data_IF_072284050626
#
_entry.id   IF_072284050626
#
_cell.length_a   1.000
_cell.length_b   1.000
_cell.length_c   1.000
_cell.angle_alpha   90.00
_cell.angle_beta   90.00
_cell.angle_gamma   90.00
#
_symmetry.space_group_name_H-M   'P 1'
#
loop_
_entity.id
_entity.type
_entity.pdbx_description
1 polymer ?
#
# COMPACT_ATOMS: atom_id res chain seq x y z
N UNK A 1 8.33 11.90 14.92
CA UNK A 1 8.96 11.09 13.53
C UNK A 1 8.41 10.67 13.17
N UNK A 2 7.01 9.95 12.43
CA UNK A 2 6.43 8.56 11.69
C UNK A 2 5.95 8.83 10.54
N UNK A 3 6.46 9.00 9.91
CA UNK A 3 6.01 9.77 8.13
C UNK A 3 6.02 8.28 7.48
N UNK A 4 6.72 6.88 7.60
CA UNK A 4 6.57 6.24 6.28
C UNK A 4 6.04 4.86 6.89
N UNK A 5 5.17 4.25 7.39
CA UNK A 5 4.85 3.55 7.83
C UNK A 5 3.07 2.97 7.38
N UNK A 6 3.24 2.76 6.49
CA UNK A 6 1.59 2.44 5.82
C UNK A 6 1.36 1.03 6.22
N UNK A 7 0.70 0.81 7.11
CA UNK A 7 -0.02 -0.50 7.66
C UNK A 7 0.52 -1.13 9.05
N UNK A 8 1.77 -0.17 9.48
CA UNK A 8 2.49 -0.34 10.43
C UNK A 8 3.93 -1.44 9.65
N UNK A 9 3.85 -1.32 8.65
CA UNK A 9 4.63 -1.89 7.62
C UNK A 9 5.70 -1.25 6.98
N UNK A 10 7.13 -1.80 6.62
CA UNK A 10 8.07 -0.84 6.24
C UNK A 10 8.05 -1.50 4.96
N UNK A 11 7.51 -0.30 3.69
CA UNK A 11 7.44 -0.88 2.35
C UNK A 11 8.67 -1.62 1.72
N UNK A 12 9.31 -1.99 0.98
CA UNK A 12 9.92 -2.35 0.00
C UNK A 12 9.80 -1.18 -1.17
N UNK A 13 11.49 -0.86 -1.20
CA UNK A 13 11.74 0.05 -2.04
C UNK A 13 11.13 -0.45 -3.56
N UNK A 14 11.39 -1.77 -3.89
CA UNK A 14 10.77 -1.45 -5.24
C UNK A 14 9.36 -1.76 -5.58
N UNK A 15 8.62 -2.06 -4.42
CA UNK A 15 7.37 -1.67 -4.11
C UNK A 15 7.30 -0.25 -4.80
N UNK A 16 7.32 0.75 -3.83
CA UNK A 16 7.60 2.29 -3.72
C UNK A 16 7.97 2.69 -5.51
N UNK A 17 9.15 2.19 -5.91
CA UNK A 17 9.50 2.37 -7.14
C UNK A 17 8.23 2.00 -8.32
N UNK A 18 7.74 0.91 -8.26
CA UNK A 18 6.31 0.50 -8.80
C UNK A 18 5.14 1.63 -8.30
N UNK A 19 4.80 1.58 -7.38
CA UNK A 19 3.90 2.52 -7.15
C UNK A 19 4.20 4.44 -7.56
N UNK A 20 5.44 4.41 -7.91
CA UNK A 20 5.66 6.12 -8.43
C UNK A 20 5.47 5.68 -9.52
N UNK A 21 6.04 4.27 -10.38
CA UNK A 21 6.45 4.59 -11.93
C UNK A 21 4.62 4.42 -12.63
N UNK A 22 4.15 3.28 -12.06
CA UNK A 22 2.56 2.73 -13.03
C UNK A 22 1.89 2.79 -11.67
N UNK A 23 1.94 3.73 -10.56
CA UNK A 23 0.76 4.15 -9.81
C UNK A 23 0.32 2.88 -9.10
N UNK A 24 0.03 1.51 -9.14
CA UNK A 24 0.37 0.49 -8.23
C UNK A 24 1.22 0.04 -8.56
N UNK A 25 1.33 -1.22 -7.13
CA UNK A 25 2.41 -1.92 -7.29
C UNK A 25 1.71 -3.65 -7.25
N UNK A 26 2.70 -4.39 -7.13
CA UNK A 26 2.49 -5.88 -6.75
C UNK A 26 1.57 -5.73 -5.57
N UNK A 27 1.51 -7.43 -5.39
CA UNK A 27 0.89 -7.88 -4.48
C UNK A 27 2.25 -7.77 -2.92
N UNK A 28 1.78 -7.23 -1.88
CA UNK A 28 2.67 -6.92 -1.13
C UNK A 28 1.96 -8.13 0.07
N UNK A 29 2.58 -8.89 0.26
CA UNK A 29 2.41 -9.90 1.76
C UNK A 29 2.59 -9.42 3.08
N UNK A 30 1.78 -9.67 4.50
CA UNK A 30 2.18 -9.38 5.42
C UNK A 30 2.02 -7.83 6.32
N UNK A 31 0.99 -7.16 5.73
CA UNK A 31 0.26 -5.92 6.24
C UNK A 31 -0.35 -6.44 7.38
N UNK A 32 -0.19 -5.44 8.50
CA UNK A 32 -0.78 -5.67 9.79
C UNK A 32 -2.00 -4.57 9.68
N UNK A 33 -3.08 -4.92 9.70
CA UNK A 33 -4.41 -4.73 9.96
C UNK A 33 -4.06 -3.96 11.47
N UNK A 34 -5.27 -3.03 11.52
CA UNK A 34 -5.05 -2.51 13.09
C UNK A 34 -5.64 -3.08 14.71
N UNK A 35 -6.19 -4.85 13.53
CA UNK A 35 -6.48 -5.42 14.41
C UNK A 35 -5.34 -6.69 14.76
N UNK A 36 -4.03 -6.33 13.82
CA UNK A 36 -2.92 -7.47 14.32
C UNK A 36 -3.04 -8.89 13.43
N UNK A 37 -3.92 -8.43 13.04
CA UNK A 37 -4.17 -9.75 11.46
C UNK A 37 -2.65 -9.47 10.22
N UNK A 38 -2.26 -9.78 9.94
CA UNK A 38 -1.79 -10.39 8.79
C UNK A 38 -2.60 -10.20 7.46
N UNK A 39 -2.23 -9.28 6.35
CA UNK A 39 -2.94 -9.28 5.19
C UNK A 39 -1.93 -8.99 4.00
N UNK A 40 -2.60 -9.75 2.67
CA UNK A 40 -1.56 -9.61 1.62
C UNK A 40 -2.72 -8.08 1.04
N UNK A 41 -1.94 -7.00 0.32
CA UNK A 41 -2.57 -6.36 -0.79
C UNK A 41 -2.10 -5.58 -1.56
N UNK A 42 -2.31 -5.11 -2.58
CA UNK A 42 -1.78 -4.39 -3.51
C UNK A 42 -1.91 -2.63 -3.11
N UNK A 43 -1.06 -1.31 -3.51
CA UNK A 43 -1.21 -0.16 -3.18
C UNK A 43 -1.64 0.13 -4.86
N UNK A 44 -1.88 1.22 -4.35
CA UNK A 44 -2.79 1.83 -5.40
C UNK A 44 -2.43 3.20 -5.02
N UNK A 45 -1.84 4.06 -6.14
CA UNK A 45 -2.17 5.50 -5.65
C UNK A 45 -3.18 6.91 -6.56
N UNK A 46 -3.95 6.66 -5.72
CA UNK A 46 -4.88 7.42 -6.22
C UNK A 46 -4.83 8.78 -6.18
N UNK A 47 -4.45 9.75 -7.40
CA UNK A 47 -4.30 10.80 -7.80
C UNK A 47 -5.74 11.80 -7.49
N UNK A 48 -6.12 11.95 -6.52
CA UNK A 48 -7.28 12.96 -6.13
C UNK A 48 -7.25 14.56 -7.18
N UNK A 49 -6.59 14.51 -7.66
CA UNK A 49 -6.53 16.04 -8.30
C UNK A 49 -6.10 17.09 -7.71
N UNK A 50 -6.78 17.46 -6.69
CA UNK A 50 -6.72 18.15 -5.73
C UNK A 50 -5.84 17.58 -4.50
N UNK A 51 -4.58 17.66 -4.27
CA UNK A 51 -3.96 17.21 -3.31
C UNK A 51 -3.05 16.53 -4.32
N UNK A 52 -1.74 16.21 -2.77
CA UNK A 52 -0.76 15.14 -2.45
C UNK A 52 -1.55 13.80 -3.38
N UNK A 53 -0.67 12.86 -3.74
CA UNK A 53 -1.28 11.47 -4.07
C UNK A 53 -1.52 10.43 -2.85
N UNK A 54 -2.77 9.86 -2.79
CA UNK A 54 -3.28 9.54 -1.53
C UNK A 54 -3.51 8.33 -2.03
N UNK A 55 -1.95 7.17 -1.33
CA UNK A 55 -2.03 5.19 -0.89
C UNK A 55 -3.19 4.94 -0.89
N UNK A 56 -3.64 3.90 -1.38
CA UNK A 56 -4.76 3.48 -1.06
C UNK A 56 -4.67 1.61 -1.22
N UNK A 57 -5.20 0.97 -0.69
CA UNK A 57 -4.85 -0.38 -0.70
C UNK A 57 -6.16 -1.27 -1.44
N UNK A 58 -5.58 -1.52 -2.40
CA UNK A 58 -6.20 -2.56 -3.62
C UNK A 58 -6.55 -4.39 -2.81
N UNK A 59 -7.50 -4.66 -2.50
CA UNK A 59 -8.00 -5.59 -1.92
C UNK A 59 -8.56 -6.43 -3.04
N UNK A 60 -8.54 -6.66 -4.53
CA UNK A 60 -8.54 -7.28 -5.40
C UNK A 60 -8.67 -8.82 -5.57
N UNK A 61 -7.84 -9.17 -4.59
CA UNK A 61 -7.58 -10.67 -4.16
C UNK A 61 -7.97 -10.73 -3.15
N UNK A 62 -9.84 -11.53 -3.22
CA UNK A 62 -10.38 -11.86 -1.55
C UNK A 62 -9.61 -12.89 -1.39
N UNK A 63 -9.75 -12.67 -0.18
CA UNK A 63 -9.08 -13.40 1.32
C UNK A 63 -10.54 -13.79 1.68
N UNK A 64 -10.80 -15.32 1.14
CA UNK A 64 -12.34 -16.02 1.58
C UNK A 64 -11.52 -17.01 2.23
#
# INVERSE_FOLDING_TARGET
>A
MIWRTIAQKEIPKEAVAQLLENGVTDMIAGFISRKGTEFSAKLKLEDQGFGPPKVVFDFSEKDR
#
